data_IF_548278456044
#
_entry.id   IF_548278456044
#
_cell.length_a   1.000
_cell.length_b   1.000
_cell.length_c   1.000
_cell.angle_alpha   90.00
_cell.angle_beta   90.00
_cell.angle_gamma   90.00
#
_symmetry.space_group_name_H-M   'P 1'
#
loop_
_entity.id
_entity.type
_entity.pdbx_description
1 polymer ?
#
# COMPACT_ATOMS: atom_id res chain seq x y z
N UNK A 1 -14.10 23.81 -3.87
CA UNK A 1 -13.16 22.43 -4.20
C UNK A 1 -13.85 21.33 -3.01
N UNK A 2 -14.49 20.42 -3.30
CA UNK A 2 -15.12 18.79 -2.85
C UNK A 2 -13.72 18.63 -1.80
N UNK A 3 -13.60 18.25 -0.69
CA UNK A 3 -12.85 17.57 -0.07
C UNK A 3 -13.46 15.96 -0.53
N UNK A 4 -12.38 15.26 -1.04
CA UNK A 4 -12.69 13.88 -1.27
C UNK A 4 -12.77 13.34 -0.04
N UNK A 5 -13.86 12.64 0.72
CA UNK A 5 -13.63 12.21 1.96
C UNK A 5 -13.17 10.45 1.48
N UNK A 6 -12.20 10.63 1.59
CA UNK A 6 -11.03 9.06 1.73
C UNK A 6 -11.63 8.45 3.34
N UNK A 7 -13.23 7.65 2.65
CA UNK A 7 -13.46 6.94 3.80
C UNK A 7 -12.75 5.60 4.49
N UNK A 8 -12.19 6.47 5.74
CA UNK A 8 -10.80 5.32 6.37
C UNK A 8 -11.98 4.31 6.98
N UNK A 9 -12.11 3.07 6.29
CA UNK A 9 -13.00 1.78 6.31
C UNK A 9 -11.91 1.56 7.61
N UNK A 10 -12.51 1.55 9.43
CA UNK A 10 -12.12 0.97 10.26
C UNK A 10 -12.72 -0.18 10.70
N UNK A 11 -11.46 -1.25 10.47
CA UNK A 11 -12.12 -3.13 10.85
C UNK A 11 -11.96 -2.69 12.52
N UNK A 12 -13.26 -2.25 12.86
CA UNK A 12 -13.28 -2.92 14.63
C UNK A 12 -13.89 -4.44 14.53
N UNK A 13 -13.57 -4.96 15.74
CA UNK A 13 -13.61 -6.41 15.91
C UNK A 13 -15.06 -6.69 16.98
N UNK A 14 -15.84 -7.41 17.02
CA UNK A 14 -16.58 -8.48 17.32
C UNK A 14 -18.31 -7.82 17.27
N UNK A 15 -19.18 -8.71 16.69
CA UNK A 15 -19.96 -9.59 16.98
C UNK A 15 -20.90 -9.70 15.91
N UNK A 16 -21.58 -11.50 15.37
CA UNK A 16 -22.41 -11.55 14.64
C UNK A 16 -23.80 -11.28 14.33
N UNK A 17 -23.99 -11.37 13.17
CA UNK A 17 -25.03 -12.08 12.35
C UNK A 17 -24.75 -13.13 11.00
N UNK A 18 -25.60 -14.22 11.14
CA UNK A 18 -24.70 -15.26 9.87
C UNK A 18 -25.74 -15.05 8.29
N UNK A 19 -24.89 -14.97 7.46
CA UNK A 19 -25.37 -15.27 6.03
C UNK A 19 -24.01 -16.44 5.56
N UNK A 20 -24.13 -17.26 5.15
CA UNK A 20 -23.34 -18.20 4.34
C UNK A 20 -23.46 -17.97 3.20
N UNK A 21 -22.85 -17.49 2.05
CA UNK A 21 -22.79 -17.48 0.77
C UNK A 21 -21.30 -18.11 0.23
N UNK A 22 -21.40 -18.70 -0.99
CA UNK A 22 -19.89 -19.11 -1.18
C UNK A 22 -19.83 -18.54 -2.74
N UNK A 23 -18.91 -17.22 -3.11
CA UNK A 23 -18.07 -16.61 -3.85
C UNK A 23 -17.48 -18.17 -4.63
N UNK A 24 -18.46 -17.66 -5.84
CA UNK A 24 -17.56 -19.07 -7.09
C UNK A 24 -16.40 -18.60 -7.68
N UNK A 25 -15.63 -19.53 -7.31
CA UNK A 25 -13.89 -20.02 -8.02
C UNK A 25 -14.33 -20.66 -8.94
N UNK A 26 -13.11 -19.92 -10.70
CA UNK A 26 -12.83 -20.22 -11.13
C UNK A 26 -11.43 -21.00 -11.70
N UNK A 27 -10.71 -21.09 -10.35
CA UNK A 27 -9.15 -21.45 -10.26
C UNK A 27 -9.22 -21.84 -9.01
N UNK A 28 -7.55 -22.53 -8.84
CA UNK A 28 -6.93 -23.03 -7.77
C UNK A 28 -7.18 -22.78 -6.25
N UNK A 29 -7.24 -22.90 -4.99
CA UNK A 29 -7.57 -21.95 -3.56
C UNK A 29 -6.30 -21.99 -3.50
N UNK A 30 -6.33 -20.47 -2.70
CA UNK A 30 -5.44 -19.71 -2.12
C UNK A 30 -5.37 -20.04 -0.57
N UNK A 31 -4.38 -21.11 0.01
CA UNK A 31 -4.35 -20.82 1.52
C UNK A 31 -3.79 -19.71 2.21
N UNK A 32 -2.73 -18.91 1.70
CA UNK A 32 -2.45 -18.05 2.61
C UNK A 32 -1.54 -16.77 1.10
N UNK A 33 -2.16 -15.86 1.61
CA UNK A 33 -2.52 -14.77 0.18
C UNK A 33 -0.93 -13.73 0.42
N UNK A 34 -0.03 -13.76 1.28
CA UNK A 34 1.00 -13.76 1.25
C UNK A 34 2.10 -14.88 0.63
N UNK A 35 1.88 -15.79 0.80
CA UNK A 35 2.78 -16.97 0.02
C UNK A 35 2.28 -17.33 -1.40
N UNK A 36 1.08 -16.81 -1.53
CA UNK A 36 0.59 -16.79 -3.13
C UNK A 36 1.49 -15.71 -3.91
N UNK A 37 1.18 -14.31 -3.54
CA UNK A 37 1.71 -12.95 -4.10
C UNK A 37 3.19 -13.03 -3.84
N UNK A 38 3.74 -13.71 -2.56
CA UNK A 38 5.16 -13.70 -3.22
C UNK A 38 5.50 -14.99 -2.23
N UNK A 39 5.91 -15.94 -3.51
CA UNK A 39 6.33 -17.47 -3.17
C UNK A 39 7.67 -17.77 -2.76
N UNK A 40 8.50 -16.88 -2.95
CA UNK A 40 9.60 -16.82 -1.75
C UNK A 40 9.41 -16.65 -0.15
N UNK A 41 10.15 -17.53 0.44
CA UNK A 41 9.71 -17.55 1.63
C UNK A 41 10.18 -16.21 2.79
N UNK A 42 11.25 -15.02 2.23
CA UNK A 42 11.34 -14.28 2.52
C UNK A 42 11.10 -13.12 1.68
N UNK A 43 10.14 -12.19 1.33
CA UNK A 43 10.02 -10.96 0.91
C UNK A 43 11.40 -9.76 1.17
N UNK A 44 12.07 -9.26 0.01
CA UNK A 44 12.78 -8.47 0.44
C UNK A 44 12.65 -7.31 0.68
N UNK A 45 13.61 -7.19 1.56
CA UNK A 45 13.73 -5.68 2.11
C UNK A 45 14.68 -4.72 1.64
N UNK A 46 14.19 -3.96 0.69
CA UNK A 46 15.19 -2.98 0.06
C UNK A 46 16.39 -2.02 0.97
N UNK A 47 17.16 -1.93 1.15
CA UNK A 47 18.18 -0.99 1.63
C UNK A 47 19.28 -0.38 1.31
N UNK A 48 19.41 1.09 1.10
CA UNK A 48 20.68 1.39 0.93
C UNK A 48 21.76 1.27 1.28
N UNK A 49 21.85 0.99 2.93
CA UNK A 49 22.81 0.70 3.46
C UNK A 49 23.21 -0.53 3.75
N UNK A 50 22.43 -1.28 3.66
CA UNK A 50 22.84 -2.87 2.95
C UNK A 50 23.12 -3.50 1.42
N UNK A 51 23.57 -2.32 0.79
CA UNK A 51 23.36 -2.46 -0.26
C UNK A 51 22.80 -3.75 -1.15
N UNK A 52 21.56 -4.26 -0.36
CA UNK A 52 20.64 -5.03 -1.48
C UNK A 52 19.97 -4.15 -1.98
N UNK A 53 19.85 -2.98 -2.52
CA UNK A 53 19.53 -2.22 -3.65
C UNK A 53 19.61 -2.58 -4.94
N UNK A 54 20.56 -3.35 -5.01
CA UNK A 54 20.87 -4.00 -6.18
C UNK A 54 19.81 -5.46 -5.99
N UNK A 55 19.26 -6.16 -5.49
CA UNK A 55 17.95 -6.77 -5.40
C UNK A 55 17.09 -6.51 -6.17
N UNK A 56 16.51 -7.53 -6.89
CA UNK A 56 15.25 -7.21 -7.71
C UNK A 56 14.31 -6.76 -6.83
N UNK A 57 13.14 -6.05 -7.47
CA UNK A 57 11.62 -5.56 -7.16
C UNK A 57 11.00 -6.91 -7.10
N UNK A 58 10.07 -7.23 -6.28
CA UNK A 58 9.06 -8.75 -6.77
C UNK A 58 7.99 -8.06 -7.71
N UNK A 59 7.91 -8.88 -9.03
CA UNK A 59 7.23 -8.53 -10.00
C UNK A 59 5.74 -9.21 -9.21
N UNK A 60 4.55 -9.09 -9.10
CA UNK A 60 3.86 -9.83 -8.95
C UNK A 60 2.62 -9.83 -10.74
N UNK A 61 1.94 -11.42 -10.52
CA UNK A 61 1.38 -11.65 -11.46
C UNK A 61 0.03 -10.56 -11.43
N UNK A 62 -0.33 -9.84 -12.86
CA UNK A 62 -1.36 -9.10 -13.13
C UNK A 62 -2.42 -10.07 -12.94
N UNK A 63 -2.91 -11.51 -12.82
CA UNK A 63 -3.81 -11.28 -12.04
C UNK A 63 -4.70 -11.22 -10.81
N UNK A 64 -3.12 -10.98 -9.75
CA UNK A 64 -3.46 -10.04 -8.72
C UNK A 64 -4.25 -9.09 -9.05
N UNK A 65 -4.46 -8.03 -10.15
CA UNK A 65 -4.67 -6.82 -10.23
C UNK A 65 -6.82 -7.23 -10.11
N UNK A 66 -7.02 -8.27 -10.00
CA UNK A 66 -8.67 -8.65 -10.23
C UNK A 66 -8.83 -9.28 -8.87
N UNK A 67 -9.15 -8.41 -7.94
CA UNK A 67 -9.80 -8.12 -6.74
C UNK A 67 -10.61 -9.07 -6.23
N UNK A 68 -11.75 -9.24 -6.90
CA UNK A 68 -12.99 -9.90 -6.67
C UNK A 68 -12.35 -11.67 -6.92
N UNK A 69 -11.44 -12.33 -7.69
CA UNK A 69 -10.93 -13.80 -8.41
C UNK A 69 -10.31 -13.51 -7.22
N UNK A 70 -9.40 -13.15 -6.42
CA UNK A 70 -8.30 -13.59 -6.01
C UNK A 70 -9.06 -13.62 -4.39
N UNK A 71 -10.20 -12.97 -3.46
CA UNK A 71 -10.78 -12.95 -2.75
C UNK A 71 -11.46 -14.67 -2.54
N UNK A 72 -12.49 -14.57 -3.91
CA UNK A 72 -12.85 -15.46 -4.15
C UNK A 72 -11.92 -17.13 -4.03
N UNK A 73 -10.65 -16.74 -4.35
CA UNK A 73 -10.13 -17.94 -3.98
C UNK A 73 -9.15 -18.73 -3.17
N UNK A 74 -9.74 -17.84 -1.93
CA UNK A 74 -8.89 -18.14 -0.34
C UNK A 74 -9.98 -19.09 0.21
N UNK A 75 -9.16 -20.02 0.44
CA UNK A 75 -9.71 -20.92 1.17
C UNK A 75 -10.19 -21.15 2.54
N UNK A 76 -10.10 -20.37 3.11
CA UNK A 76 -11.13 -20.17 4.38
C UNK A 76 -12.26 -19.54 4.69
N UNK A 77 -12.96 -20.19 5.09
CA UNK A 77 -14.35 -19.70 5.26
C UNK A 77 -14.47 -18.62 6.21
N UNK A 78 -15.04 -17.61 5.41
CA UNK A 78 -15.55 -16.33 6.13
C UNK A 78 -16.94 -16.52 6.19
N UNK A 79 -17.06 -15.65 7.35
CA UNK A 79 -18.76 -15.33 7.20
C UNK A 79 -19.12 -13.72 6.44
N UNK A 80 -19.59 -13.15 6.19
CA UNK A 80 -19.83 -12.23 5.01
C UNK A 80 -20.97 -11.34 5.84
N UNK A 81 -21.08 -9.79 5.28
CA UNK A 81 -22.31 -9.29 5.52
C UNK A 81 -22.50 -8.06 4.21
N UNK A 82 -23.34 -8.14 4.09
CA UNK A 82 -23.71 -6.93 2.53
C UNK A 82 -24.43 -5.74 3.64
N UNK A 83 -24.40 -4.84 2.41
CA UNK A 83 -24.66 -3.50 2.98
C UNK A 83 -24.94 -2.65 1.77
N UNK A 84 -26.20 -2.04 1.63
CA UNK A 84 -26.50 -1.03 0.80
C UNK A 84 -26.78 0.27 1.45
N UNK A 85 -25.70 0.74 1.48
CA UNK A 85 -25.54 2.38 1.86
C UNK A 85 -26.14 3.29 1.90
N UNK A 86 -26.50 3.88 0.80
CA UNK A 86 -27.60 5.04 -0.63
C UNK A 86 -29.17 4.12 -0.68
N UNK A 87 -29.49 3.06 -0.05
CA UNK A 87 -31.12 2.15 -0.02
C UNK A 87 -31.57 1.89 -1.12
N UNK A 88 -30.94 2.38 -2.13
CA UNK A 88 -31.25 1.95 -3.69
C UNK A 88 -31.99 0.73 -4.14
N UNK A 89 -31.47 0.02 -3.53
CA UNK A 89 -31.64 -1.86 -3.53
C UNK A 89 -30.75 -2.56 -4.50
N UNK A 90 -29.25 -1.76 -4.28
CA UNK A 90 -27.90 -2.70 -4.92
C UNK A 90 -27.11 -2.74 -3.37
N UNK A 91 -25.99 -3.80 -3.57
CA UNK A 91 -25.06 -3.76 -2.97
C UNK A 91 -23.67 -2.92 -2.74
N UNK A 92 -23.76 -1.98 -2.19
CA UNK A 92 -22.66 -1.08 -2.51
C UNK A 92 -21.40 -1.65 -1.33
N UNK A 93 -21.17 -2.94 -0.70
CA UNK A 93 -20.86 -3.36 0.46
C UNK A 93 -20.33 -4.61 0.95
N UNK A 94 -19.57 -5.57 0.81
CA UNK A 94 -19.44 -7.03 0.75
C UNK A 94 -18.09 -7.06 2.06
N UNK A 95 -18.15 -7.73 2.91
CA UNK A 95 -17.20 -7.45 4.11
C UNK A 95 -17.11 -8.86 4.49
N UNK A 96 -15.75 -9.26 4.42
CA UNK A 96 -15.92 -11.03 5.26
C UNK A 96 -15.09 -11.00 6.46
N UNK A 97 -15.15 -11.85 7.48
CA UNK A 97 -14.68 -12.02 8.56
C UNK A 97 -14.08 -13.73 8.99
N UNK A 98 -12.98 -13.79 9.02
CA UNK A 98 -12.94 -15.31 9.18
C UNK A 98 -11.41 -15.27 10.50
N UNK A 99 -11.38 -15.97 11.06
CA UNK A 99 -10.16 -16.30 12.01
C UNK A 99 -9.33 -15.58 11.92
N UNK A 100 -8.38 -15.91 10.65
CA UNK A 100 -6.75 -15.63 10.06
C UNK A 100 -7.41 -14.61 8.94
N UNK A 101 -8.19 -14.41 8.47
CA UNK A 101 -8.58 -13.63 6.96
C UNK A 101 -9.56 -12.17 7.20
N UNK A 102 -9.39 -11.55 6.93
CA UNK A 102 -10.75 -10.32 6.66
C UNK A 102 -10.62 -10.03 5.05
N UNK A 103 -11.65 -9.54 4.66
CA UNK A 103 -11.73 -8.87 3.73
C UNK A 103 -12.89 -7.84 3.39
N UNK A 104 -12.50 -6.82 2.27
CA UNK A 104 -13.70 -5.78 1.77
C UNK A 104 -13.71 -5.29 0.83
N UNK A 105 -15.08 -5.64 0.08
CA UNK A 105 -15.51 -5.13 -1.61
C UNK A 105 -16.27 -3.64 -1.53
N UNK A 106 -16.10 -2.56 -1.79
CA UNK A 106 -16.89 -1.54 -1.70
C UNK A 106 -16.96 -0.63 -3.00
N UNK A 107 -18.03 -0.30 -3.55
CA UNK A 107 -18.47 0.21 -4.70
C UNK A 107 -18.41 2.05 -3.44
N UNK A 108 -17.98 2.78 -4.29
CA UNK A 108 -17.64 4.05 -3.65
C UNK A 108 -18.50 4.95 -4.69
N UNK A 109 -18.94 4.50 -6.23
CA UNK A 109 -19.55 5.66 -6.48
C UNK A 109 -20.69 4.86 -7.24
N UNK A 110 -21.48 4.06 -6.55
CA UNK A 110 -22.70 3.26 -6.92
C UNK A 110 -23.10 3.08 -8.26
N UNK A 111 -22.43 2.68 -8.90
CA UNK A 111 -22.14 2.09 -10.57
C UNK A 111 -22.24 0.85 -10.58
N UNK A 112 -22.43 0.22 -9.35
CA UNK A 112 -22.40 -1.44 -9.06
C UNK A 112 -21.37 -2.24 -9.21
N UNK A 113 -20.16 -1.62 -9.14
CA UNK A 113 -18.95 -2.19 -9.94
C UNK A 113 -17.97 -1.94 -8.82
N UNK A 114 -17.10 -2.74 -7.76
CA UNK A 114 -16.12 -2.40 -6.69
C UNK A 114 -14.97 -1.68 -7.28
N UNK A 115 -14.71 -0.11 -6.61
CA UNK A 115 -14.07 0.45 -7.04
C UNK A 115 -12.77 0.32 -5.74
N UNK A 116 -12.93 -0.64 -4.35
CA UNK A 116 -11.92 -0.48 -3.71
C UNK A 116 -12.12 -2.02 -2.84
N UNK A 117 -11.11 -2.82 -2.76
CA UNK A 117 -10.89 -4.01 -1.75
C UNK A 117 -9.66 -4.02 -1.02
N UNK A 118 -9.84 -4.59 0.33
CA UNK A 118 -8.46 -4.59 1.37
C UNK A 118 -9.02 -6.07 1.27
N UNK A 119 -7.64 -6.84 1.60
CA UNK A 119 -8.01 -8.10 2.54
C UNK A 119 -6.43 -8.08 3.47
N UNK A 120 -6.81 -8.60 4.91
CA UNK A 120 -6.32 -8.58 5.72
C UNK A 120 -5.46 -10.13 6.62
N UNK A 121 -4.35 -10.44 6.82
CA UNK A 121 -4.43 -11.82 7.29
C UNK A 121 -3.47 -11.84 7.76
N UNK A 122 -3.42 -12.91 9.20
CA UNK A 122 -2.69 -13.21 9.90
C UNK A 122 -2.10 -14.64 9.93
N UNK A 123 -0.59 -14.39 9.59
CA UNK A 123 -0.12 -15.83 8.85
C UNK A 123 0.90 -16.48 10.09
N UNK A 124 1.29 -15.52 10.87
CA UNK A 124 2.33 -15.82 12.23
C UNK A 124 1.49 -15.54 13.16
N UNK A 125 0.55 -16.51 13.95
CA UNK A 125 0.48 -15.71 15.49
C UNK A 125 -0.69 -15.04 16.45
N UNK A 126 -1.95 -14.90 15.11
CA UNK A 126 -2.75 -14.06 15.17
C UNK A 126 -2.91 -12.90 15.24
N UNK A 127 -2.16 -12.21 14.95
CA UNK A 127 -1.84 -10.71 14.17
C UNK A 127 -1.76 -10.51 12.94
N UNK A 128 -2.55 -9.62 12.56
CA UNK A 128 -2.47 -9.22 11.39
C UNK A 128 -0.78 -8.39 10.85
N UNK A 129 -0.61 -9.25 9.76
CA UNK A 129 1.16 -9.27 9.54
C UNK A 129 1.28 -9.11 7.56
N UNK A 130 0.06 -9.25 7.15
CA UNK A 130 -0.19 -9.10 5.80
C UNK A 130 -1.23 -8.10 5.54
N UNK A 131 -1.23 -7.13 4.73
CA UNK A 131 -2.71 -6.60 4.37
C UNK A 131 -2.22 -6.06 2.49
N UNK A 132 -3.35 -6.20 2.27
CA UNK A 132 -3.38 -5.79 0.55
C UNK A 132 -4.77 -5.27 0.13
N UNK A 133 -4.49 -4.07 -0.35
CA UNK A 133 -5.94 -3.29 -0.94
C UNK A 133 -5.53 -2.98 -2.35
N UNK A 134 -6.21 -2.85 -3.27
CA UNK A 134 -6.49 -2.66 -4.09
C UNK A 134 -7.63 -1.35 -4.82
N UNK A 135 -7.51 -0.39 -5.59
CA UNK A 135 -8.39 0.69 -6.08
C UNK A 135 -8.30 0.98 -7.94
N UNK A 136 -9.63 1.19 -7.89
CA UNK A 136 -9.87 1.74 -8.94
C UNK A 136 -10.07 2.86 -8.75
N UNK A 137 -9.14 4.16 -10.03
CA UNK A 137 -9.26 5.47 -9.57
C UNK A 137 -9.78 5.61 -10.57
N UNK A 138 -9.69 5.46 -11.96
CA UNK A 138 -10.30 6.05 -12.66
C UNK A 138 -11.86 5.51 -12.98
N UNK A 139 -12.67 4.72 -11.93
CA UNK A 139 -13.92 4.42 -12.18
C UNK A 139 -14.55 3.65 -13.30
N UNK A 140 -13.16 2.90 -13.90
CA UNK A 140 -13.40 2.32 -15.27
C UNK A 140 -14.12 0.90 -14.94
N UNK A 141 -13.90 0.21 -13.76
CA UNK A 141 -14.48 -1.16 -13.49
C UNK A 141 -12.98 -1.82 -13.53
N UNK A 142 -12.13 -1.22 -13.58
CA UNK A 142 -10.84 -2.58 -13.31
C UNK A 142 -9.70 -1.86 -12.21
N UNK A 143 -9.08 -2.42 -11.49
CA UNK A 143 -8.68 -1.97 -10.25
C UNK A 143 -6.86 -1.73 -11.02
N UNK A 144 -6.81 -0.51 -10.83
CA UNK A 144 -5.19 0.33 -11.40
C UNK A 144 -4.20 0.11 -10.29
N UNK A 145 -3.97 -0.07 -9.10
CA UNK A 145 -3.15 -0.22 -7.88
C UNK A 145 -3.65 -1.13 -6.86
N UNK A 146 -2.56 -1.69 -6.56
CA UNK A 146 -2.49 -2.81 -5.48
C UNK A 146 -1.27 -2.23 -4.62
N UNK A 147 -2.34 -2.21 -3.17
CA UNK A 147 -0.84 -1.60 -2.35
C UNK A 147 -0.68 -2.88 -1.28
N UNK A 148 0.54 -3.08 -0.63
CA UNK A 148 0.81 -4.38 -0.32
C UNK A 148 1.39 -4.06 0.99
N UNK A 149 1.09 -4.58 2.15
CA UNK A 149 1.84 -3.75 3.45
C UNK A 149 2.42 -5.31 4.02
N UNK A 150 3.74 -5.13 4.31
CA UNK A 150 4.01 -6.89 5.40
C UNK A 150 4.90 -6.20 6.27
N UNK A 151 4.16 -6.83 7.70
CA UNK A 151 5.03 -6.45 9.01
C UNK A 151 6.27 -7.58 8.96
N UNK A 152 7.25 -7.37 9.51
CA UNK A 152 8.12 -8.49 9.72
C UNK A 152 7.82 -8.83 10.83
N UNK A 153 8.46 -10.06 11.46
CA UNK A 153 8.13 -10.75 12.39
C UNK A 153 8.58 -10.28 13.89
N UNK A 154 9.51 -9.68 14.41
CA UNK A 154 10.37 -8.60 14.78
C UNK A 154 8.63 -7.59 15.17
N UNK A 155 8.08 -6.79 14.10
CA UNK A 155 7.94 -6.03 14.26
C UNK A 155 5.81 -6.31 14.62
N UNK A 156 5.81 -7.52 14.83
CA UNK A 156 4.39 -8.01 14.78
C UNK A 156 3.73 -7.86 16.20
N UNK A 157 4.46 -7.28 17.21
CA UNK A 157 4.44 -6.95 18.63
C UNK A 157 3.94 -5.58 18.74
N UNK A 158 4.31 -4.38 18.13
CA UNK A 158 4.22 -3.06 17.64
C UNK A 158 3.29 -2.69 16.47
N UNK A 159 2.84 -4.03 16.11
CA UNK A 159 1.54 -3.39 15.21
C UNK A 159 1.98 -2.49 14.02
N UNK A 160 3.18 -2.61 13.60
CA UNK A 160 3.63 -1.57 12.49
C UNK A 160 4.07 -2.01 11.19
N UNK A 161 4.16 -1.73 10.14
CA UNK A 161 4.20 -2.21 9.13
C UNK A 161 5.92 -1.98 8.18
N UNK A 162 6.38 -3.01 8.20
CA UNK A 162 8.49 -2.23 7.94
C UNK A 162 8.30 -2.31 6.04
N UNK A 163 7.40 -2.95 5.12
CA UNK A 163 7.79 -2.59 3.89
C UNK A 163 6.39 -2.07 3.29
N UNK A 164 6.11 -1.35 2.53
CA UNK A 164 5.00 -1.23 1.73
C UNK A 164 5.62 -1.52 0.29
N UNK A 165 4.68 -2.22 -0.46
CA UNK A 165 4.84 -2.51 -2.07
C UNK A 165 3.36 -1.49 -2.62
N UNK A 166 3.85 -0.92 -3.85
CA UNK A 166 2.69 -0.22 -4.86
C UNK A 166 3.08 -1.04 -6.00
N UNK A 167 1.88 -1.58 -6.95
CA UNK A 167 1.83 -1.82 -7.79
C UNK A 167 0.84 -1.14 -8.95
N UNK A 168 0.98 -0.27 -9.93
CA UNK A 168 0.44 0.37 -10.76
C UNK A 168 0.36 -0.49 -12.07
N UNK A 169 -0.83 -0.20 -13.24
CA UNK A 169 -0.88 -0.58 -14.33
C UNK A 169 -1.16 0.63 -15.52
N UNK A 170 -0.51 2.16 -14.50
CA UNK A 170 -0.43 3.45 -15.18
C UNK A 170 1.08 2.98 -15.19
N UNK A 171 1.76 3.71 -16.52
CA UNK A 171 2.83 4.04 -17.24
C UNK A 171 3.58 5.40 -16.96
N UNK A 172 2.68 6.50 -16.58
CA UNK A 172 3.66 8.23 -16.04
C UNK A 172 3.14 8.60 -15.16
N UNK A 173 3.71 8.76 -13.73
CA UNK A 173 3.34 9.77 -13.05
C UNK A 173 3.73 11.03 -13.19
N UNK A 174 3.07 12.19 -13.46
CA UNK A 174 3.53 13.43 -13.00
C UNK A 174 3.67 13.53 -11.90
N UNK A 175 5.00 14.08 -11.29
CA UNK A 175 4.90 14.35 -10.03
C UNK A 175 5.02 15.71 -9.69
N UNK A 176 4.82 16.68 -10.70
CA UNK A 176 4.69 18.12 -10.41
C UNK A 176 3.08 17.80 -10.14
N UNK A 177 2.45 17.45 -11.01
CA UNK A 177 1.16 17.60 -10.84
C UNK A 177 -0.17 16.69 -10.72
N UNK A 178 1.03 15.28 -9.66
CA UNK A 178 0.22 14.35 -9.33
C UNK A 178 -1.05 13.41 -10.15
N UNK A 179 -0.07 13.69 -11.14
CA UNK A 179 -1.42 12.96 -11.88
C UNK A 179 -0.95 11.20 -12.82
N UNK A 180 -1.76 10.17 -12.80
CA UNK A 180 -1.04 9.27 -13.94
C UNK A 180 -1.89 8.92 -14.69
N UNK A 181 -0.92 8.37 -15.76
CA UNK A 181 -1.61 8.02 -17.05
C UNK A 181 -2.02 6.45 -16.90
N UNK A 182 -3.05 6.04 -16.67
CA UNK A 182 -3.79 5.02 -16.42
C UNK A 182 -4.36 3.92 -18.38
N UNK A 183 -3.44 4.72 -19.23
CA UNK A 183 -3.93 3.81 -20.54
C UNK A 183 -3.37 2.67 -21.04
N UNK A 184 -2.51 2.16 -20.17
CA UNK A 184 -1.61 1.06 -20.72
C UNK A 184 -2.78 -0.12 -19.71
N UNK A 185 -3.24 -1.15 -20.33
CA UNK A 185 -4.09 -1.79 -19.92
C UNK A 185 -3.62 -3.39 -19.68
N UNK A 186 -3.57 -4.34 -18.39
CA UNK A 186 -2.72 -5.69 -18.59
C UNK A 186 -1.26 -5.72 -18.40
N UNK A 187 -0.49 -4.77 -18.05
CA UNK A 187 0.61 -4.91 -17.27
C UNK A 187 1.08 -4.14 -16.26
N UNK A 188 1.94 -4.63 -15.68
CA UNK A 188 2.65 -3.87 -14.20
C UNK A 188 3.49 -3.23 -14.61
N UNK A 189 3.64 -1.91 -14.74
CA UNK A 189 4.53 -0.51 -15.22
C UNK A 189 5.11 -0.45 -14.12
N UNK A 190 4.69 0.12 -13.42
CA UNK A 190 4.76 0.71 -11.64
C UNK A 190 5.01 -0.04 -10.39
N UNK A 191 6.04 -0.50 -9.99
CA UNK A 191 6.53 -0.40 -8.98
C UNK A 191 7.07 0.49 -7.73
N UNK A 192 6.73 0.58 -6.54
CA UNK A 192 6.88 1.70 -5.47
C UNK A 192 7.71 0.51 -4.59
N UNK A 193 8.58 0.26 -4.22
CA UNK A 193 8.87 -0.44 -2.33
C UNK A 193 9.33 0.75 -1.46
N UNK A 194 8.43 1.04 -0.57
CA UNK A 194 8.97 1.84 0.99
C UNK A 194 9.47 1.08 1.87
N UNK A 195 10.48 1.58 2.23
CA UNK A 195 10.81 0.72 4.12
C UNK A 195 10.97 1.50 4.75
N UNK A 196 10.75 1.46 5.79
CA UNK A 196 10.74 2.28 7.29
C UNK A 196 11.44 1.43 8.57
N UNK A 197 12.66 1.20 8.33
CA UNK A 197 13.30 1.29 9.71
C UNK A 197 12.74 1.46 10.95
N UNK A 198 12.08 0.47 11.95
CA UNK A 198 11.08 0.42 12.93
C UNK A 198 11.68 1.74 13.66
N UNK A 199 13.01 1.98 13.86
CA UNK A 199 13.76 2.59 15.06
C UNK A 199 14.35 3.50 14.68
N UNK A 200 14.34 4.16 13.70
CA UNK A 200 15.06 5.65 13.12
C UNK A 200 14.42 6.91 14.15
N UNK A 201 15.17 6.99 15.48
CA UNK A 201 15.70 8.19 15.57
C UNK A 201 15.63 9.71 14.48
N UNK A 202 16.28 9.33 13.36
CA UNK A 202 16.97 9.75 12.60
C UNK A 202 15.55 10.78 11.22
N UNK A 203 14.36 9.75 11.54
CA UNK A 203 13.26 9.54 10.63
C UNK A 203 13.67 9.31 9.11
N UNK A 204 14.20 8.56 8.79
CA UNK A 204 14.29 7.76 7.57
C UNK A 204 13.21 7.18 6.72
N UNK A 205 13.29 7.06 5.32
CA UNK A 205 12.21 6.71 4.40
C UNK A 205 12.94 6.52 3.12
N UNK A 206 13.45 5.43 2.36
CA UNK A 206 13.96 5.04 1.77
C UNK A 206 12.85 4.13 0.57
N UNK A 207 12.77 4.84 -0.51
CA UNK A 207 12.03 4.94 -1.85
C UNK A 207 12.93 4.23 -2.91
N UNK A 208 12.12 3.08 -3.56
CA UNK A 208 13.03 2.43 -4.64
C UNK A 208 11.90 2.22 -5.72
N UNK A 209 12.23 2.54 -7.07
CA UNK A 209 10.95 2.59 -7.82
C UNK A 209 12.05 1.03 -9.39
N UNK A 210 10.52 0.99 -10.07
CA UNK A 210 10.41 0.15 -11.11
C UNK A 210 9.82 0.75 -11.82
N UNK A 211 10.08 1.49 -12.70
CA UNK A 211 9.28 2.23 -14.05
C UNK A 211 8.84 1.88 -15.21
N UNK A 212 9.20 0.43 -15.36
CA UNK A 212 8.58 -0.19 -16.53
C UNK A 212 7.91 -1.63 -15.78
N UNK A 213 8.13 -2.19 -14.80
CA UNK A 213 7.55 -3.21 -14.40
C UNK A 213 8.52 -4.58 -14.71
N UNK A 214 9.59 -4.21 -14.85
CA UNK A 214 10.53 -5.84 -15.18
C UNK A 214 11.21 -5.94 -14.07
N UNK A 215 11.21 -5.51 -12.61
CA UNK A 215 11.79 -5.84 -11.45
C UNK A 215 13.21 -4.76 -11.37
N UNK A 216 13.49 -4.53 -12.15
CA UNK A 216 14.72 -3.60 -11.52
C UNK A 216 14.17 -2.54 -11.11
N UNK A 217 15.45 -1.75 -10.32
CA UNK A 217 15.19 -0.66 -9.99
C UNK A 217 15.70 0.58 -10.83
N UNK A 218 14.75 1.27 -11.38
CA UNK A 218 15.35 2.68 -11.90
C UNK A 218 15.39 3.57 -11.53
N UNK A 219 15.10 3.88 -10.23
CA UNK A 219 15.37 5.21 -9.62
C UNK A 219 15.12 4.97 -7.74
N UNK A 220 15.86 5.39 -7.00
CA UNK A 220 16.09 5.54 -5.38
C UNK A 220 16.15 7.14 -5.05
N UNK A 221 15.22 7.30 -4.18
CA UNK A 221 15.38 8.08 -3.50
C UNK A 221 15.38 7.90 -1.85
N UNK A 222 15.94 8.41 -0.70
CA UNK A 222 16.00 8.94 0.44
C UNK A 222 15.73 9.98 1.28
N UNK A 223 14.78 10.56 1.88
CA UNK A 223 14.26 10.91 2.82
C UNK A 223 14.44 10.87 4.26
N UNK A 224 14.70 11.95 4.73
CA UNK A 224 15.41 11.97 6.64
C UNK A 224 14.79 13.41 6.60
N UNK A 225 14.09 12.63 7.46
CA UNK A 225 13.10 13.82 8.60
C UNK A 225 13.87 14.33 9.85
N UNK A 226 13.95 15.52 9.93
CA UNK A 226 14.74 16.33 10.87
C UNK A 226 13.33 16.85 12.01
N UNK A 227 13.18 16.30 13.48
CA UNK A 227 12.62 17.30 14.08
C UNK A 227 13.59 18.36 14.85
N UNK A 228 14.06 19.38 14.27
CA UNK A 228 14.57 20.10 15.29
C UNK A 228 14.46 21.22 16.27
N UNK A 229 13.45 20.84 16.97
CA UNK A 229 12.99 21.95 17.76
C UNK A 229 12.72 20.56 18.94
N UNK A 230 12.58 19.70 18.65
CA UNK A 230 12.56 18.09 19.47
C UNK A 230 11.45 18.13 20.65
N UNK A 231 10.11 18.69 19.47
CA UNK A 231 8.53 19.00 19.87
C UNK A 231 7.76 17.76 19.32
N UNK A 232 8.44 16.70 18.61
CA UNK A 232 8.09 16.08 17.50
C UNK A 232 7.56 15.73 16.37
N UNK A 233 7.31 17.05 16.12
CA UNK A 233 6.94 17.29 14.72
C UNK A 233 8.13 17.10 13.85
N UNK A 234 8.27 16.91 12.57
CA UNK A 234 9.05 16.97 11.54
C UNK A 234 9.05 18.47 10.53
N UNK A 235 9.93 19.41 10.97
CA UNK A 235 9.93 20.73 10.08
C UNK A 235 10.75 20.58 8.80
N UNK A 236 11.50 19.43 8.65
CA UNK A 236 12.06 19.87 7.74
C UNK A 236 12.74 18.23 6.65
N UNK A 237 13.43 18.24 5.59
CA UNK A 237 13.66 16.64 4.96
C UNK A 237 14.43 16.92 3.76
N UNK A 238 15.44 16.33 4.37
CA UNK A 238 16.35 16.02 3.34
C UNK A 238 15.99 15.29 2.37
N UNK A 239 16.30 15.18 0.90
CA UNK A 239 16.05 14.27 0.37
C UNK A 239 17.08 14.10 -0.57
N UNK A 240 17.78 13.07 -1.21
CA UNK A 240 18.68 12.33 -1.63
C UNK A 240 18.27 11.37 -2.97
N UNK A 241 18.23 11.86 -4.40
CA UNK A 241 18.06 10.35 -5.42
C UNK A 241 19.17 10.44 -5.64
N UNK A 242 19.12 9.53 -6.33
CA UNK A 242 19.59 8.28 -7.20
C UNK A 242 19.19 8.14 -8.46
N UNK A 243 19.24 8.65 -9.86
CA UNK A 243 18.11 8.74 -10.96
C UNK A 243 18.84 7.67 -12.00
N UNK A 244 19.90 7.62 -11.97
CA UNK A 244 20.95 7.08 -13.06
C UNK A 244 21.21 5.33 -12.92
N UNK A 245 21.37 5.42 -11.41
CA UNK A 245 21.64 4.18 -10.78
C UNK A 245 22.89 3.85 -10.60
N UNK A 246 23.69 5.00 -10.64
CA UNK A 246 25.31 4.95 -10.42
C UNK A 246 25.55 4.46 -9.00
N UNK A 247 24.89 4.64 -8.29
CA UNK A 247 25.18 4.80 -6.70
C UNK A 247 25.62 6.08 -6.07
N UNK A 248 25.58 7.27 -6.80
CA UNK A 248 25.91 8.61 -6.51
C UNK A 248 24.77 9.34 -6.05
N UNK A 249 24.31 9.73 -4.86
CA UNK A 249 23.05 10.36 -4.85
C UNK A 249 23.56 11.47 -4.66
N UNK A 250 22.05 12.92 -5.54
CA UNK A 250 22.37 14.02 -5.76
C UNK A 250 21.10 14.53 -4.65
N UNK A 251 21.47 15.77 -4.25
CA UNK A 251 20.89 16.38 -2.81
C UNK A 251 20.09 17.08 -3.59
N UNK A 252 18.49 16.94 -2.79
CA UNK A 252 17.11 17.78 -3.59
C UNK A 252 16.99 18.27 -1.92
N UNK A 253 17.27 19.27 -1.34
CA UNK A 253 16.94 20.18 -0.23
C UNK A 253 15.22 20.95 -0.38
N UNK A 254 14.27 20.39 0.53
CA UNK A 254 13.08 20.79 0.23
C UNK A 254 13.18 21.35 1.82
N UNK A 255 13.10 22.53 1.98
CA UNK A 255 12.56 23.43 2.69
C UNK A 255 11.55 23.70 3.63
N UNK A 256 10.34 22.99 4.43
CA UNK A 256 9.35 24.06 4.65
C UNK A 256 8.91 25.01 5.78
N UNK A 257 9.96 26.02 5.75
CA UNK A 257 9.65 27.07 6.37
C UNK A 257 9.56 27.18 7.37
N UNK A 258 8.59 26.68 8.65
CA UNK A 258 8.01 27.10 9.75
C UNK A 258 9.58 27.88 10.80
N UNK A 259 10.43 27.60 10.79
CA UNK A 259 11.00 27.99 12.48
C UNK A 259 11.61 29.16 12.84
N UNK A 260 11.08 29.73 11.81
CA UNK A 260 11.67 31.61 12.06
C UNK A 260 10.77 32.43 12.32
N UNK A 261 9.53 32.07 12.38
CA UNK A 261 8.77 33.04 13.02
C UNK A 261 8.59 33.19 14.54
N UNK A 262 9.44 32.95 15.21
CA UNK A 262 9.57 33.44 16.44
C UNK A 262 10.88 34.24 16.59
N UNK A 263 11.70 34.74 15.48
CA UNK A 263 13.32 34.55 16.08
C UNK A 263 12.63 36.45 16.55
N UNK A 264 12.72 36.17 17.61
CA UNK A 264 13.13 37.27 18.84
C UNK A 264 13.52 38.45 18.35
N UNK A 265 12.53 39.30 18.06
CA UNK A 265 13.13 40.87 17.86
C UNK A 265 14.04 41.26 18.66
N UNK A 266 15.58 41.55 18.73
CA UNK A 266 16.48 42.07 19.24
C UNK A 266 16.59 42.91 19.01
N UNK A 267 15.70 44.37 19.21
CA UNK A 267 16.21 45.70 18.96
C UNK A 267 17.79 46.00 19.55
N UNK A 268 18.70 46.79 18.61
CA UNK A 268 19.50 47.51 18.97
C UNK A 268 19.36 48.76 19.54
#
# INVERSE_FOLDING_TARGET
MKKGKTAALIFTAFMTIWTSGTIASGGGMIDCAREYVFPAIDVPVLCVEENNYHTSIPVIDYSVFDAEDFIGKLSEEVAYEERDNNNDGIRDQLLGRGNTVQWGLVDNNYDSVYDYAVLLEANYNSYIDFKMEWCDYDYNGTMDEVKIHITNYEDINSGQFSTQYVYGDFSDINFDEGTADYTNKNKVQYIQAVTLPENNSLGEQQIFRDMDGDGGIDWMQVRRYYDINEDNVKESTKILNDRDMDGIFEEEFVYDGTVFDESVDIDF
#
